data_IF_657137310282
#
_entry.id   IF_657137310282
#
_cell.length_a   1.000
_cell.length_b   1.000
_cell.length_c   1.000
_cell.angle_alpha   90.00
_cell.angle_beta   90.00
_cell.angle_gamma   90.00
#
_symmetry.space_group_name_H-M   'P 1'
#
loop_
_entity.id
_entity.type
_entity.pdbx_description
1 polymer ?
#
# COMPACT_ATOMS: atom_id res chain seq x y z
N UNK A 1 19.06 16.11 21.16
CA UNK A 1 19.83 15.93 19.82
C UNK A 1 18.50 14.64 19.58
N UNK A 2 18.03 14.52 18.05
CA UNK A 2 17.47 13.47 17.93
C UNK A 2 18.53 13.25 16.78
N UNK A 3 18.51 11.20 17.09
CA UNK A 3 19.18 10.11 16.64
C UNK A 3 19.54 10.35 14.94
N UNK A 4 20.77 9.95 14.48
CA UNK A 4 20.70 9.41 13.30
C UNK A 4 19.68 9.50 12.29
N UNK A 5 19.46 8.24 12.02
CA UNK A 5 18.46 7.42 11.70
C UNK A 5 17.26 8.19 11.67
N UNK A 6 16.87 8.87 12.37
CA UNK A 6 15.42 10.13 12.73
C UNK A 6 15.53 11.13 11.89
N UNK A 7 16.35 11.44 11.19
CA UNK A 7 16.42 12.91 10.68
C UNK A 7 16.58 12.65 8.99
N UNK A 8 16.24 11.56 8.54
CA UNK A 8 15.68 11.05 7.31
C UNK A 8 13.94 10.98 7.14
N UNK A 9 13.35 11.10 8.36
CA UNK A 9 11.86 10.76 8.32
C UNK A 9 10.82 11.97 8.87
N UNK A 10 10.42 12.86 7.74
CA UNK A 10 10.29 13.53 7.64
C UNK A 10 8.19 13.77 7.92
N UNK A 11 8.29 12.89 8.54
CA UNK A 11 6.76 12.39 8.05
C UNK A 11 6.13 11.91 6.91
N UNK A 12 5.02 11.58 7.06
CA UNK A 12 3.59 11.41 5.70
C UNK A 12 2.73 12.95 5.44
N UNK A 13 2.91 13.81 6.00
CA UNK A 13 1.74 15.02 5.76
C UNK A 13 0.83 14.86 5.67
N UNK A 14 0.05 13.89 5.48
CA UNK A 14 -1.09 13.28 5.52
C UNK A 14 -2.00 13.79 6.65
N UNK A 15 -1.27 13.49 7.82
CA UNK A 15 -1.92 14.04 9.06
C UNK A 15 -2.46 15.51 9.29
N UNK A 16 -1.17 16.39 8.72
CA UNK A 16 -1.10 17.81 8.89
C UNK A 16 -2.70 18.10 7.98
N UNK A 17 -3.34 17.56 6.79
CA UNK A 17 -3.82 18.11 5.99
C UNK A 17 -5.04 17.43 6.78
N UNK A 18 -5.06 15.99 7.00
CA UNK A 18 -6.67 15.75 7.88
C UNK A 18 -6.85 16.57 9.16
N UNK A 19 -5.87 17.10 9.99
CA UNK A 19 -6.29 17.89 11.43
C UNK A 19 -6.55 19.25 10.88
N UNK A 20 -5.99 20.08 9.60
CA UNK A 20 -6.42 20.82 9.40
C UNK A 20 -7.90 21.42 8.86
N UNK A 21 -8.19 20.15 7.92
CA UNK A 21 -9.46 19.75 7.55
C UNK A 21 -10.43 19.38 9.07
N UNK A 22 -10.36 18.48 10.24
CA UNK A 22 -11.07 18.80 11.04
C UNK A 22 -11.33 19.95 12.08
N UNK A 23 -10.30 20.88 11.80
CA UNK A 23 -10.07 21.50 12.94
C UNK A 23 -11.22 22.92 12.11
N UNK A 24 -11.65 22.94 10.48
CA UNK A 24 -12.63 23.66 10.48
C UNK A 24 -14.05 23.06 10.70
N UNK A 25 -13.98 21.63 11.07
CA UNK A 25 -15.38 21.38 11.36
C UNK A 25 -16.55 21.40 10.36
N UNK A 26 -16.23 21.23 9.30
CA UNK A 26 -17.27 21.81 8.07
C UNK A 26 -17.72 20.36 7.29
N UNK A 27 -18.99 20.02 7.25
CA UNK A 27 -18.93 18.47 7.06
C UNK A 27 -18.96 18.51 4.88
N UNK A 28 -19.43 19.63 4.54
CA UNK A 28 -18.74 19.67 3.25
C UNK A 28 -17.66 19.58 2.81
N UNK A 29 -16.60 19.31 3.64
CA UNK A 29 -15.51 19.36 2.90
C UNK A 29 -15.04 17.80 2.34
N UNK A 30 -14.61 18.08 1.44
CA UNK A 30 -14.56 16.53 0.67
C UNK A 30 -12.75 16.03 0.74
N UNK A 31 -13.14 14.66 1.86
CA UNK A 31 -12.00 13.78 2.42
C UNK A 31 -11.09 12.99 1.80
N UNK A 32 -10.03 13.98 0.89
CA UNK A 32 -9.87 12.93 -0.57
C UNK A 32 -7.97 13.29 0.22
N UNK A 33 -7.73 13.39 1.53
CA UNK A 33 -5.91 13.43 1.46
C UNK A 33 -6.25 12.17 2.01
N UNK A 34 -6.85 11.39 3.10
CA UNK A 34 -6.78 9.71 3.82
C UNK A 34 -7.19 9.07 3.02
N UNK A 35 -5.44 7.89 3.02
CA UNK A 35 -6.13 7.03 2.30
C UNK A 35 -7.36 5.26 3.11
N UNK A 36 -8.71 5.73 3.36
CA UNK A 36 -9.36 5.38 3.44
C UNK A 36 -10.91 5.02 2.88
N UNK A 37 -11.50 4.51 3.08
CA UNK A 37 -12.69 4.06 2.37
C UNK A 37 -14.23 3.81 3.24
N UNK A 38 -15.00 4.39 2.75
CA UNK A 38 -16.52 4.53 3.67
C UNK A 38 -17.53 3.20 3.24
N UNK A 39 -16.61 2.19 2.72
CA UNK A 39 -17.19 1.13 2.66
C UNK A 39 -16.87 0.15 3.92
N UNK A 40 -17.91 -0.59 4.08
CA UNK A 40 -18.34 -1.40 5.29
C UNK A 40 -17.22 -2.45 4.89
N UNK A 41 -16.51 -3.26 6.17
CA UNK A 41 -16.07 -4.50 6.03
C UNK A 41 -16.81 -5.84 6.32
N UNK A 42 -16.61 -7.23 5.75
CA UNK A 42 -17.92 -8.21 4.87
C UNK A 42 -18.30 -8.03 6.68
N UNK A 43 -19.63 -8.75 6.48
CA UNK A 43 -20.23 -8.79 7.63
C UNK A 43 -19.92 -9.88 8.93
N UNK A 44 -19.55 -11.05 8.23
CA UNK A 44 -18.95 -11.95 8.68
C UNK A 44 -18.09 -11.70 9.75
N UNK A 45 -16.53 -11.11 9.15
CA UNK A 45 -15.67 -10.49 9.87
C UNK A 45 -15.91 -9.61 10.93
N UNK A 46 -17.20 -8.61 11.16
CA UNK A 46 -17.67 -7.67 11.83
C UNK A 46 -18.22 -8.78 12.96
N UNK A 47 -18.75 -9.63 12.64
CA UNK A 47 -19.50 -11.02 13.61
C UNK A 47 -18.54 -11.59 14.49
N UNK A 48 -17.41 -11.86 13.88
CA UNK A 48 -16.21 -12.77 14.31
C UNK A 48 -15.56 -11.73 15.29
N UNK A 49 -15.25 -10.66 14.68
CA UNK A 49 -15.35 -9.84 15.69
C UNK A 49 -15.80 -9.56 17.25
N UNK A 50 -17.34 -9.45 17.27
CA UNK A 50 -17.88 -9.57 18.34
C UNK A 50 -17.96 -10.42 18.91
N UNK A 51 -17.79 -11.50 18.65
CA UNK A 51 -17.94 -12.86 19.02
C UNK A 51 -16.21 -12.71 19.95
N UNK A 52 -14.98 -12.54 19.75
CA UNK A 52 -14.03 -12.82 19.87
C UNK A 52 -13.75 -11.48 21.01
N UNK A 53 -14.56 -10.44 20.91
CA UNK A 53 -14.40 -9.80 22.71
C UNK A 53 -14.94 -10.73 23.66
N UNK A 54 -15.83 -11.53 23.83
CA UNK A 54 -16.25 -12.65 24.93
C UNK A 54 -15.25 -13.61 25.20
N UNK A 55 -14.79 -14.01 24.20
CA UNK A 55 -14.04 -14.93 24.13
C UNK A 55 -12.64 -15.06 24.81
N UNK A 56 -12.55 -15.33 25.98
CA UNK A 56 -10.81 -15.61 27.02
C UNK A 56 -9.70 -16.26 26.26
N UNK A 57 -9.80 -16.87 25.23
CA UNK A 57 -8.47 -17.16 24.45
C UNK A 57 -8.31 -16.15 23.66
N UNK A 58 -8.98 -15.56 23.32
CA UNK A 58 -9.21 -14.27 22.09
C UNK A 58 -8.47 -12.90 23.36
N UNK A 59 -8.61 -12.60 24.53
CA UNK A 59 -8.09 -12.26 25.38
C UNK A 59 -7.00 -12.29 26.36
N UNK A 60 -6.23 -13.62 25.66
CA UNK A 60 -5.12 -14.42 25.98
C UNK A 60 -3.65 -13.73 25.17
N UNK A 61 -2.50 -14.52 25.53
CA UNK A 61 -1.34 -14.11 24.53
C UNK A 61 -2.02 -15.43 23.35
N UNK A 62 -1.91 -15.25 22.13
CA UNK A 62 -1.59 -15.66 21.34
C UNK A 62 -0.34 -16.48 20.86
N UNK A 63 -0.14 -17.66 19.73
CA UNK A 63 0.55 -18.13 19.25
C UNK A 63 1.49 -16.97 18.79
N UNK A 64 2.97 -16.83 18.69
CA UNK A 64 3.91 -15.67 18.82
C UNK A 64 3.96 -15.46 17.16
N UNK A 65 3.71 -16.35 16.16
CA UNK A 65 3.79 -16.51 14.84
C UNK A 65 2.40 -16.25 14.19
N UNK A 66 1.35 -16.18 15.25
CA UNK A 66 -0.08 -15.94 14.75
C UNK A 66 -0.93 -17.23 15.08
N UNK A 67 -1.97 -17.19 14.98
CA UNK A 67 -2.97 -18.41 15.34
C UNK A 67 -3.00 -19.45 13.75
N UNK A 68 -3.27 -20.64 13.87
CA UNK A 68 -2.84 -21.16 12.75
C UNK A 68 -4.03 -21.21 12.15
N UNK A 69 -5.08 -21.12 12.00
CA UNK A 69 -5.92 -20.54 11.26
C UNK A 69 -6.07 -19.99 9.98
N UNK A 70 -5.32 -18.70 10.67
CA UNK A 70 -5.03 -17.49 9.55
C UNK A 70 -3.82 -17.60 9.06
N UNK A 71 -2.89 -18.36 9.69
CA UNK A 71 -1.46 -18.52 8.99
C UNK A 71 -1.93 -19.41 7.72
N UNK A 72 -2.39 -20.03 7.76
CA UNK A 72 -3.23 -21.54 6.77
C UNK A 72 -4.07 -20.88 5.67
N UNK A 73 -5.03 -19.85 6.07
CA UNK A 73 -5.81 -18.96 5.38
C UNK A 73 -4.74 -18.17 4.35
N UNK A 74 -3.75 -17.35 5.32
CA UNK A 74 -3.02 -16.41 4.27
C UNK A 74 -1.90 -16.98 3.25
N UNK A 75 -1.01 -18.00 3.84
CA UNK A 75 -0.27 -18.84 3.05
C UNK A 75 -1.61 -19.68 1.78
N UNK A 76 -2.29 -20.17 1.78
CA UNK A 76 -3.05 -20.54 0.92
C UNK A 76 -3.57 -19.74 0.11
N UNK A 77 -3.97 -18.21 0.55
CA UNK A 77 -4.26 -17.07 -0.51
C UNK A 77 -3.48 -16.68 -1.49
N UNK A 78 -2.09 -16.41 -0.41
CA UNK A 78 -0.80 -16.19 -2.10
C UNK A 78 -0.30 -17.09 -2.56
N UNK A 79 -0.87 -18.24 -1.61
CA UNK A 79 -0.34 -19.51 -2.87
C UNK A 79 -1.08 -19.46 -3.72
N UNK A 80 -2.55 -19.44 -3.52
CA UNK A 80 -3.39 -19.56 -4.47
C UNK A 80 -3.18 -18.32 -6.33
N UNK A 81 -2.99 -17.38 -5.42
CA UNK A 81 -2.77 -15.94 -6.65
C UNK A 81 -1.50 -16.32 -7.07
N UNK A 82 -0.40 -17.19 -6.47
CA UNK A 82 1.22 -17.08 -6.97
C UNK A 82 1.12 -18.42 -7.78
N UNK A 83 -0.09 -19.04 -7.99
CA UNK A 83 0.19 -20.74 -8.26
C UNK A 83 1.25 -21.66 -7.88
N UNK A 84 1.55 -21.51 -6.31
CA UNK A 84 2.88 -22.18 -6.01
C UNK A 84 2.30 -22.75 -4.17
N UNK A 85 2.46 -23.45 -3.95
CA UNK A 85 1.94 -23.72 -2.47
C UNK A 85 3.39 -23.22 -1.42
N UNK A 86 3.00 -22.91 -0.23
CA UNK A 86 3.39 -22.28 1.08
C UNK A 86 2.82 -23.43 1.99
N UNK A 87 4.13 -23.27 3.08
CA UNK A 87 3.48 -24.01 4.50
C UNK A 87 3.72 -23.27 5.21
N UNK A 88 2.28 -23.33 5.84
CA UNK A 88 1.94 -22.16 6.61
C UNK A 88 2.60 -22.32 8.05
N UNK A 89 3.12 -23.44 8.44
CA UNK A 89 4.37 -23.80 9.53
C UNK A 89 4.89 -22.91 9.55
N UNK A 90 5.87 -22.98 8.86
CA UNK A 90 7.26 -22.55 8.51
C UNK A 90 7.36 -21.22 7.24
N UNK A 91 6.74 -20.80 6.60
CA UNK A 91 6.35 -20.04 5.56
C UNK A 91 5.36 -18.50 5.45
N UNK A 92 4.70 -18.77 6.71
CA UNK A 92 4.14 -17.55 6.98
C UNK A 92 3.87 -17.41 8.45
N UNK A 93 4.11 -15.66 8.84
CA UNK A 93 4.13 -15.15 10.07
C UNK A 93 2.86 -13.98 9.73
N UNK A 94 2.11 -13.99 11.41
CA UNK A 94 1.10 -13.04 11.20
C UNK A 94 1.62 -11.79 11.69
N UNK A 95 1.52 -10.16 11.48
CA UNK A 95 1.58 -9.49 11.73
C UNK A 95 0.62 -7.78 12.08
N UNK A 96 1.59 -6.73 12.62
CA UNK A 96 0.64 -5.85 13.41
C UNK A 96 0.16 -5.16 12.08
N UNK A 97 -0.92 -5.56 11.04
CA UNK A 97 -1.03 -5.04 9.54
C UNK A 97 0.55 -5.20 8.72
N UNK A 98 0.60 -4.57 7.48
CA UNK A 98 1.52 -5.17 6.19
C UNK A 98 2.81 -4.51 6.95
N UNK A 99 2.37 -2.97 6.78
CA UNK A 99 3.82 -2.26 6.98
C UNK A 99 4.59 -2.93 8.54
N UNK A 100 4.24 -3.46 9.09
CA UNK A 100 4.57 -3.99 10.44
C UNK A 100 5.23 -5.16 9.83
N UNK A 101 5.18 -6.17 8.79
CA UNK A 101 5.43 -6.87 8.53
C UNK A 101 6.99 -6.61 8.04
N UNK A 102 6.41 -5.73 6.72
CA UNK A 102 7.87 -4.89 5.99
C UNK A 102 8.95 -4.79 7.06
N UNK A 103 8.46 -3.84 7.97
CA UNK A 103 9.70 -3.57 8.72
C UNK A 103 10.29 -4.77 9.29
N UNK A 104 9.67 -6.06 9.77
CA UNK A 104 10.22 -6.82 10.47
C UNK A 104 11.05 -7.23 9.05
N UNK A 105 10.70 -7.68 7.90
CA UNK A 105 11.20 -8.20 6.73
C UNK A 105 12.91 -7.27 6.82
N UNK A 106 12.50 -5.88 6.81
CA UNK A 106 13.74 -4.60 6.34
C UNK A 106 14.60 -5.16 7.18
N UNK A 107 14.33 -5.62 8.55
CA UNK A 107 15.24 -5.58 9.91
C UNK A 107 15.71 -7.07 9.85
N UNK A 108 15.24 -8.25 8.63
CA UNK A 108 15.51 -9.45 8.56
C UNK A 108 16.84 -9.82 7.76
N UNK A 109 16.67 -8.58 6.58
CA UNK A 109 17.48 -8.73 5.13
C UNK A 109 18.90 -7.47 5.38
N UNK A 110 18.64 -6.25 6.05
CA UNK A 110 19.88 -5.26 5.68
C UNK A 110 20.46 -5.26 6.92
N UNK A 111 21.85 -5.16 6.81
CA UNK A 111 22.65 -4.69 7.42
C UNK A 111 22.95 -3.34 6.92
N UNK A 112 23.25 -2.06 8.03
CA UNK A 112 23.21 -0.83 7.89
C UNK A 112 24.07 -0.59 6.74
N UNK A 113 23.25 0.57 5.84
CA UNK A 113 23.99 0.73 5.00
C UNK A 113 23.59 -0.11 3.38
N UNK A 114 22.95 -1.23 3.59
CA UNK A 114 22.60 -2.06 2.59
C UNK A 114 21.27 -1.22 2.28
N UNK A 115 21.24 -1.34 0.44
CA UNK A 115 20.12 -0.46 -0.74
C UNK A 115 19.07 -1.13 -0.56
N UNK A 116 18.20 -0.46 -0.56
CA UNK A 116 16.47 -0.78 -1.06
C UNK A 116 15.90 -0.46 -2.47
N UNK A 117 15.86 -0.50 -3.59
CA UNK A 117 15.20 0.36 -4.53
C UNK A 117 13.53 -0.23 -4.30
N UNK A 118 12.83 0.98 -4.60
CA UNK A 118 11.53 0.97 -4.23
C UNK A 118 11.55 1.93 -5.55
N UNK A 119 10.04 2.34 -6.13
CA UNK A 119 9.59 3.06 -7.25
C UNK A 119 9.55 4.54 -6.68
N UNK A 120 9.46 5.24 -7.88
CA UNK A 120 9.15 6.31 -7.87
C UNK A 120 8.39 7.57 -8.21
N UNK A 121 7.07 7.93 -8.06
CA UNK A 121 6.69 7.79 -6.46
C UNK A 121 6.04 6.49 -5.92
N UNK A 122 6.88 6.41 -4.93
CA UNK A 122 6.05 5.52 -3.89
C UNK A 122 5.82 6.01 -2.47
N UNK A 123 5.38 5.06 -1.49
CA UNK A 123 4.58 5.23 -0.38
C UNK A 123 5.75 5.76 0.58
N UNK A 124 5.41 7.14 1.39
CA UNK A 124 6.73 7.65 1.87
C UNK A 124 6.74 6.91 3.26
N UNK A 125 5.83 6.11 3.57
CA UNK A 125 6.06 5.14 4.90
C UNK A 125 6.98 3.86 4.32
N UNK A 126 7.00 3.55 3.35
CA UNK A 126 8.04 2.55 2.68
C UNK A 126 9.26 3.24 2.68
N UNK A 127 9.41 4.13 2.32
CA UNK A 127 11.00 5.00 2.65
C UNK A 127 11.85 4.95 3.98
N UNK A 128 10.42 5.50 4.99
CA UNK A 128 10.49 5.98 6.02
C UNK A 128 10.99 4.80 6.82
N UNK A 129 10.64 2.98 6.47
CA UNK A 129 10.98 2.13 6.62
C UNK A 129 12.42 1.87 5.98
N UNK A 130 12.75 1.90 5.15
CA UNK A 130 14.19 1.52 5.18
C UNK A 130 15.14 2.16 5.86
N UNK A 131 14.78 3.65 6.27
CA UNK A 131 15.84 4.51 7.04
C UNK A 131 15.59 3.74 7.99
N UNK A 132 14.31 3.08 9.17
CA UNK A 132 14.29 3.00 10.26
C UNK A 132 15.07 1.50 10.44
N UNK A 133 14.99 0.63 9.39
CA UNK A 133 15.88 -0.53 9.02
C UNK A 133 17.73 -0.42 8.93
N UNK A 134 18.21 0.80 9.18
CA UNK A 134 19.66 1.81 8.84
C UNK A 134 19.72 1.28 7.06
N UNK A 135 19.16 1.06 6.32
CA UNK A 135 18.97 1.09 4.90
C UNK A 135 19.18 1.99 4.05
N UNK A 136 19.58 2.54 3.17
CA UNK A 136 19.19 3.34 2.17
C UNK A 136 18.46 3.59 1.07
N UNK A 137 17.46 3.98 0.69
CA UNK A 137 16.47 4.14 -0.28
C UNK A 137 16.87 4.39 -1.82
N UNK A 138 16.89 3.29 -2.73
CA UNK A 138 17.29 3.68 -4.15
C UNK A 138 15.72 3.95 -4.70
N UNK A 139 15.79 4.66 -6.62
CA UNK A 139 14.52 4.95 -6.61
C UNK A 139 14.18 4.17 -8.05
N UNK A 140 13.55 3.35 -8.86
CA UNK A 140 12.96 3.09 -9.92
C UNK A 140 12.08 3.97 -10.41
N UNK A 141 12.36 4.99 -11.52
CA UNK A 141 11.38 6.28 -11.41
C UNK A 141 9.66 5.35 -12.36
N UNK A 142 8.58 5.65 -11.98
CA UNK A 142 7.83 5.77 -13.01
C UNK A 142 7.88 6.43 -13.26
N UNK A 143 6.90 6.20 -15.21
CA UNK A 143 6.82 7.54 -15.94
C UNK A 143 5.23 7.94 -16.53
N UNK A 144 4.67 8.96 -15.72
CA UNK A 144 3.34 8.98 -16.52
C UNK A 144 3.21 8.74 -18.16
N UNK A 145 2.32 7.96 -18.68
CA UNK A 145 2.21 7.70 -20.06
C UNK A 145 0.40 8.36 -20.30
N UNK A 146 -0.01 7.86 -21.28
CA UNK A 146 -1.38 8.47 -22.03
C UNK A 146 -1.76 7.60 -21.55
N UNK A 147 -1.65 6.51 -21.00
CA UNK A 147 -2.39 5.04 -20.16
C UNK A 147 -2.24 4.69 -18.83
N UNK A 148 -1.61 6.38 -17.79
CA UNK A 148 -1.30 5.56 -17.11
C UNK A 148 0.01 5.36 -16.99
N UNK A 149 0.54 4.89 -15.13
CA UNK A 149 1.77 4.85 -15.28
C UNK A 149 2.85 3.50 -15.70
N UNK A 150 4.18 3.56 -16.15
CA UNK A 150 4.90 2.74 -16.34
C UNK A 150 6.32 2.62 -15.93
N UNK A 151 6.97 1.21 -15.33
CA UNK A 151 8.26 1.45 -14.83
C UNK A 151 9.32 1.64 -16.13
N UNK A 152 9.70 2.59 -15.82
CA UNK A 152 11.19 2.72 -16.27
C UNK A 152 12.24 2.10 -16.27
N UNK A 153 12.51 0.70 -16.94
CA UNK A 153 13.18 -0.41 -16.79
C UNK A 153 14.61 -0.14 -16.77
N UNK A 154 15.12 1.26 -17.65
CA UNK A 154 16.80 1.68 -17.56
C UNK A 154 16.75 2.26 -16.26
N UNK A 155 15.86 2.89 -15.58
CA UNK A 155 15.90 3.67 -14.06
C UNK A 155 16.33 2.53 -13.06
N UNK A 156 15.36 1.21 -13.27
CA UNK A 156 15.27 0.43 -12.67
C UNK A 156 16.83 -0.67 -12.56
N UNK A 157 16.83 -0.92 -13.49
CA UNK A 157 18.09 -1.06 -14.02
C UNK A 157 19.65 -0.23 -13.14
N UNK A 158 19.46 0.80 -13.26
CA UNK A 158 20.73 1.85 -12.77
C UNK A 158 20.23 1.64 -11.54
N UNK A 159 19.19 1.70 -10.68
CA UNK A 159 19.26 1.99 -9.40
C UNK A 159 19.71 0.69 -8.71
N UNK A 160 19.99 -0.64 -9.29
CA UNK A 160 20.22 -1.76 -8.85
C UNK A 160 21.64 -1.86 -9.11
N UNK A 161 22.86 -2.14 -7.35
CA UNK A 161 23.93 -1.67 -7.21
C UNK A 161 24.91 -3.00 -6.39
N UNK A 162 25.98 -2.64 -6.41
CA UNK A 162 26.32 -4.23 -5.14
C UNK A 162 25.85 -4.43 -4.30
N UNK A 163 25.28 -2.89 -3.52
CA UNK A 163 24.56 -3.21 -1.96
C UNK A 163 23.24 -3.22 -2.29
N UNK A 164 22.95 -3.71 -3.35
CA UNK A 164 21.34 -3.56 -3.63
C UNK A 164 20.73 -5.14 -2.81
N UNK A 165 20.52 -5.10 -1.79
CA UNK A 165 19.23 -6.19 -0.85
C UNK A 165 18.27 -6.71 -1.44
N UNK A 166 17.43 -5.60 -2.04
CA UNK A 166 15.77 -5.63 -2.19
C UNK A 166 15.43 -5.13 -2.90
N UNK A 167 14.54 -5.43 -3.74
CA UNK A 167 13.66 -4.24 -4.43
C UNK A 167 12.27 -4.19 -3.49
N UNK A 168 11.47 -3.64 -2.97
CA UNK A 168 10.79 -3.56 -2.66
C UNK A 168 9.67 -2.26 -3.10
N UNK A 169 8.44 -3.49 -3.55
CA UNK A 169 7.44 -3.21 -4.38
C UNK A 169 6.43 -3.33 -4.44
N UNK A 170 5.02 -2.12 -4.31
CA UNK A 170 3.97 -2.54 -4.48
C UNK A 170 3.00 -2.26 -5.60
N UNK A 171 2.17 -3.02 -6.19
CA UNK A 171 1.39 -3.45 -7.07
C UNK A 171 -0.21 -3.72 -6.38
N UNK A 172 -0.87 -2.84 -6.82
CA UNK A 172 -1.24 -1.76 -6.62
C UNK A 172 -0.48 -0.98 -6.14
N UNK A 173 -0.07 0.33 -6.91
CA UNK A 173 1.12 1.06 -5.86
C UNK A 173 0.33 2.38 -5.04
N UNK A 174 0.67 2.94 -4.43
CA UNK A 174 0.47 4.36 -3.49
C UNK A 174 1.39 5.32 -3.99
N UNK A 175 1.26 6.39 -4.48
CA UNK A 175 -0.40 6.87 -4.69
C UNK A 175 -0.54 6.88 -5.81
N UNK A 176 -0.05 6.35 -6.81
CA UNK A 176 -0.49 6.53 -8.41
C UNK A 176 -1.23 5.82 -8.68
N UNK A 177 -1.65 4.60 -7.91
CA UNK A 177 -2.34 3.41 -8.99
C UNK A 177 -1.88 2.80 -10.38
N UNK A 178 -0.26 2.66 -9.79
CA UNK A 178 0.62 1.73 -10.73
C UNK A 178 0.21 0.19 -10.60
N UNK A 179 -0.26 -0.04 -12.00
CA UNK A 179 -0.57 -1.55 -11.70
C UNK A 179 1.03 -2.54 -12.74
N UNK A 180 2.26 -3.24 -11.92
CA UNK A 180 2.68 -3.50 -13.19
C UNK A 180 2.29 -4.55 -14.27
N UNK A 181 3.08 -4.51 -15.30
CA UNK A 181 2.64 -5.55 -16.35
C UNK A 181 3.64 -6.60 -16.30
N UNK A 182 3.00 -7.64 -17.14
CA UNK A 182 4.14 -9.07 -17.11
C UNK A 182 5.23 -8.70 -17.36
N UNK A 183 5.39 -7.85 -18.52
CA UNK A 183 6.68 -7.46 -18.99
C UNK A 183 7.45 -6.96 -18.06
N UNK A 184 7.13 -5.85 -17.31
CA UNK A 184 7.76 -5.01 -15.99
C UNK A 184 7.86 -5.65 -14.73
N UNK A 185 7.30 -7.06 -14.75
CA UNK A 185 7.35 -8.36 -13.46
C UNK A 185 8.35 -9.13 -13.65
N UNK A 186 8.66 -9.49 -15.11
CA UNK A 186 9.67 -10.22 -15.84
C UNK A 186 11.03 -9.90 -15.77
N UNK A 187 11.19 -8.33 -15.96
CA UNK A 187 12.28 -7.66 -15.53
C UNK A 187 12.61 -7.84 -14.33
N UNK A 188 11.78 -7.20 -13.64
CA UNK A 188 12.03 -7.36 -11.84
C UNK A 188 12.78 -8.71 -11.51
N UNK A 189 12.11 -9.81 -11.78
CA UNK A 189 12.50 -11.26 -11.71
C UNK A 189 13.95 -11.64 -12.42
N UNK A 190 14.14 -11.20 -13.79
CA UNK A 190 15.42 -11.25 -14.21
C UNK A 190 16.25 -10.58 -13.31
N UNK A 191 15.88 -9.39 -12.81
CA UNK A 191 17.34 -8.92 -11.64
C UNK A 191 17.42 -9.54 -10.36
N UNK A 192 16.23 -9.57 -9.89
CA UNK A 192 15.74 -10.40 -8.49
C UNK A 192 17.03 -11.58 -8.75
N UNK A 193 17.05 -12.74 -9.49
CA UNK A 193 17.05 -13.78 -10.00
C UNK A 193 18.76 -13.63 -10.19
N UNK A 194 19.22 -12.75 -11.22
CA UNK A 194 20.34 -12.66 -11.67
C UNK A 194 21.45 -11.52 -10.46
N UNK A 195 20.95 -11.03 -9.89
CA UNK A 195 21.66 -10.39 -8.83
C UNK A 195 21.56 -11.23 -7.61
N UNK A 196 20.78 -11.87 -6.98
CA UNK A 196 20.22 -13.02 -6.06
C UNK A 196 19.94 -12.22 -4.69
N UNK A 197 19.08 -10.63 -5.44
CA UNK A 197 18.50 -10.31 -4.24
C UNK A 197 17.20 -10.31 -4.32
N UNK A 198 16.34 -10.21 -3.00
CA UNK A 198 14.98 -9.88 -2.61
C UNK A 198 13.74 -9.48 -3.49
N UNK A 199 12.62 -9.73 -3.72
CA UNK A 199 11.43 -8.75 -3.81
C UNK A 199 10.44 -8.65 -2.63
N UNK A 200 11.01 -7.99 -1.97
CA UNK A 200 9.70 -7.34 -0.88
C UNK A 200 8.24 -7.20 -1.47
N UNK A 201 7.43 -7.69 -1.97
CA UNK A 201 5.93 -7.91 -2.53
C UNK A 201 4.81 -6.92 -1.80
N UNK A 202 4.60 -5.64 -1.41
CA UNK A 202 3.52 -5.31 -0.73
C UNK A 202 2.25 -5.43 -1.58
N UNK A 203 1.80 -6.49 -1.21
CA UNK A 203 0.09 -6.85 -1.62
C UNK A 203 -0.96 -6.62 -1.32
N UNK A 204 -0.87 -5.15 -0.11
CA UNK A 204 -2.08 -5.10 0.49
C UNK A 204 -3.16 -4.14 -0.60
N UNK A 205 -3.32 -4.22 -1.77
CA UNK A 205 -4.29 -3.80 -2.62
C UNK A 205 -3.73 -4.92 -3.87
N UNK A 206 -3.54 -6.10 -3.82
CA UNK A 206 -3.16 -6.90 -4.90
C UNK A 206 -4.29 -7.06 -5.67
N UNK A 207 -5.98 -7.08 -5.27
CA UNK A 207 -7.13 -7.39 -6.20
C UNK A 207 -7.64 -6.33 -6.50
N UNK A 208 -7.44 -5.03 -5.81
CA UNK A 208 -8.07 -3.53 -5.84
C UNK A 208 -7.05 -3.25 -7.74
N UNK A 209 -7.98 -3.81 -8.53
CA UNK A 209 -7.51 -3.57 -10.31
C UNK A 209 -8.59 -3.02 -10.87
N UNK A 210 -8.57 -2.14 -11.75
CA UNK A 210 -9.80 -1.73 -12.62
C UNK A 210 -9.37 -2.31 -13.92
N UNK A 211 -10.16 -1.83 -14.92
CA UNK A 211 -10.44 -2.38 -16.32
C UNK A 211 -10.14 -3.95 -16.72
N UNK A 212 -10.57 -4.61 -16.15
CA UNK A 212 -10.67 -6.22 -16.45
C UNK A 212 -8.99 -6.09 -15.81
N UNK A 213 -8.44 -5.79 -15.35
CA UNK A 213 -7.12 -6.40 -15.33
C UNK A 213 -7.06 -7.50 -14.42
N UNK A 214 -6.53 -8.66 -14.78
CA UNK A 214 -6.39 -9.77 -13.82
C UNK A 214 -4.70 -9.50 -12.98
N UNK A 215 -4.62 -10.12 -11.86
CA UNK A 215 -3.35 -10.40 -10.71
C UNK A 215 -2.65 -11.04 -11.41
N UNK A 216 -1.30 -9.99 -11.41
CA UNK A 216 0.25 -11.30 -11.43
C UNK A 216 0.86 -11.25 -10.45
N UNK A 217 0.95 -12.37 -9.92
CA UNK A 217 1.75 -11.99 -8.58
C UNK A 217 3.11 -12.63 -8.69
N UNK A 218 4.27 -12.01 -8.30
CA UNK A 218 5.21 -12.14 -9.19
C UNK A 218 6.38 -13.56 -8.45
N UNK A 219 5.93 -14.03 -6.88
CA UNK A 219 6.39 -15.70 -6.67
C UNK A 219 5.90 -16.60 -7.40
N UNK A 220 5.14 -16.15 -8.43
CA UNK A 220 4.75 -17.33 -9.74
C UNK A 220 5.79 -17.58 -11.11
N UNK A 221 6.17 -16.41 -10.82
CA UNK A 221 7.33 -16.53 -12.00
C UNK A 221 8.47 -17.49 -11.43
N UNK A 222 8.86 -17.47 -12.78
CA UNK A 222 10.24 -18.27 -12.81
C UNK A 222 11.00 -18.33 -12.33
N UNK A 223 11.92 -19.16 -10.86
CA UNK A 223 12.64 -18.47 -9.95
C UNK A 223 12.39 -17.88 -8.89
N UNK A 224 11.20 -17.16 -9.21
CA UNK A 224 10.98 -16.50 -7.77
C UNK A 224 10.18 -16.57 -6.50
N UNK A 225 9.68 -17.74 -6.48
CA UNK A 225 9.01 -18.95 -5.38
C UNK A 225 10.20 -18.41 -4.34
N UNK A 226 11.39 -18.94 -4.55
CA UNK A 226 12.41 -18.56 -3.25
C UNK A 226 12.82 -17.27 -3.22
N UNK A 227 12.76 -16.02 -3.93
CA UNK A 227 12.92 -14.91 -3.44
C UNK A 227 11.91 -13.75 -3.52
N UNK A 228 10.73 -14.15 -3.68
CA UNK A 228 9.76 -13.02 -3.37
C UNK A 228 9.25 -13.96 -1.45
N UNK A 229 8.98 -12.15 -0.94
CA UNK A 229 8.78 -12.14 0.40
C UNK A 229 7.27 -11.03 0.41
N UNK A 230 6.03 -12.00 0.37
CA UNK A 230 4.49 -11.25 0.24
C UNK A 230 4.37 -10.62 1.26
N UNK A 231 4.05 -9.56 1.14
CA UNK A 231 3.28 -8.83 2.77
C UNK A 231 1.54 -8.75 2.37
N UNK A 232 0.89 -9.42 2.97
CA UNK A 232 -0.76 -8.74 2.90
C UNK A 232 -0.80 -8.59 3.73
N UNK A 233 -2.68 -7.82 4.10
CA UNK A 233 -2.77 -7.34 5.43
C UNK A 233 -4.93 -6.49 4.80
N UNK A 234 -5.42 -7.29 5.61
CA UNK A 234 -6.64 -6.78 6.09
C UNK A 234 -7.14 -5.33 5.51
N UNK A 235 -6.36 -4.63 5.68
CA UNK A 235 -6.50 -3.40 5.60
C UNK A 235 -7.45 -2.90 4.72
N UNK A 236 -7.00 -2.85 3.34
CA UNK A 236 -7.41 -2.40 1.83
C UNK A 236 -8.85 -3.30 1.32
N UNK A 237 -7.96 -3.93 0.74
CA UNK A 237 -8.83 -5.32 0.18
C UNK A 237 -10.24 -5.42 0.87
N UNK A 238 -10.14 -5.73 1.88
CA UNK A 238 -11.24 -5.80 2.78
C UNK A 238 -12.10 -4.96 3.77
N UNK A 239 -11.96 -3.78 3.48
CA UNK A 239 -12.07 -2.70 4.44
C UNK A 239 -11.79 -2.58 5.91
N UNK A 240 -10.85 -3.48 6.44
CA UNK A 240 -10.50 -3.96 7.40
C UNK A 240 -9.21 -2.83 8.25
N UNK A 241 -9.49 -1.31 7.75
CA UNK A 241 -8.03 -0.88 8.10
C UNK A 241 -7.71 -0.34 9.76
N UNK A 242 -9.02 -0.75 10.81
CA UNK A 242 -8.66 -0.25 12.20
C UNK A 242 -8.15 -1.86 12.89
N UNK A 243 -8.71 -3.25 12.25
CA UNK A 243 -8.08 -4.24 12.78
C UNK A 243 -6.34 -4.13 12.69
N UNK A 244 -5.83 -3.88 12.28
CA UNK A 244 -3.90 -3.87 11.92
C UNK A 244 -3.63 -5.34 12.03
N UNK A 245 -4.27 -6.26 11.09
CA UNK A 245 -3.66 -7.45 10.89
C UNK A 245 -3.01 -7.72 9.53
N UNK A 246 -2.33 -8.20 9.58
CA UNK A 246 -1.60 -8.60 8.16
C UNK A 246 -0.24 -10.23 8.16
N UNK A 247 -0.07 -10.33 7.33
CA UNK A 247 1.14 -11.97 7.25
C UNK A 247 2.28 -11.23 6.45
N UNK A 248 3.32 -11.95 6.44
CA UNK A 248 4.36 -12.07 5.58
C UNK A 248 4.66 -14.09 5.01
N UNK A 249 4.18 -13.97 3.76
CA UNK A 249 4.72 -15.11 3.14
C UNK A 249 5.70 -15.24 2.19
N UNK A 250 6.99 -16.00 2.30
CA UNK A 250 7.69 -16.13 1.99
C UNK A 250 8.63 -17.37 2.42
N UNK A 251 9.85 -17.87 1.90
CA UNK A 251 10.72 -18.94 1.67
C UNK A 251 10.98 -19.10 2.96
N UNK A 252 11.00 -20.73 3.43
CA UNK A 252 11.08 -21.02 5.00
C UNK A 252 12.86 -20.41 5.38
N UNK A 253 13.74 -19.95 4.41
CA UNK A 253 14.94 -19.93 4.46
C UNK A 253 15.56 -18.81 5.19
N UNK A 254 14.05 -17.53 4.89
CA UNK A 254 14.31 -16.25 5.83
C UNK A 254 13.19 -16.05 6.77
N UNK A 255 12.19 -16.86 6.73
CA UNK A 255 11.07 -16.96 7.56
C UNK A 255 11.36 -16.70 9.35
N UNK A 256 12.31 -17.93 9.69
CA UNK A 256 12.87 -17.71 10.81
C UNK A 256 13.34 -16.35 11.50
N UNK A 257 13.95 -15.82 11.23
CA UNK A 257 14.70 -14.23 11.19
C UNK A 257 13.66 -13.82 11.24
N UNK A 258 12.45 -12.90 9.93
CA UNK A 258 11.23 -12.49 10.52
C UNK A 258 10.59 -12.77 11.46
N UNK A 259 10.69 -14.24 11.86
CA UNK A 259 10.01 -14.41 13.56
C UNK A 259 10.43 -14.14 14.29
N UNK A 260 12.29 -13.98 14.49
CA UNK A 260 12.66 -13.51 15.59
C UNK A 260 12.84 -12.04 15.88
N UNK A 261 12.95 -11.55 14.85
CA UNK A 261 11.78 -10.15 14.59
C UNK A 261 10.67 -9.61 15.42
N UNK A 262 10.07 -10.24 14.44
CA UNK A 262 8.56 -10.01 14.47
C UNK A 262 8.03 -10.66 16.35
N UNK A 263 8.87 -11.28 17.35
CA UNK A 263 8.87 -11.56 18.31
C UNK A 263 9.62 -10.60 19.04
N UNK A 264 10.47 -9.89 18.60
CA UNK A 264 10.93 -9.36 19.77
C UNK A 264 10.35 -7.64 19.45
N UNK A 265 9.99 -7.58 18.43
CA UNK A 265 8.79 -6.17 18.66
C UNK A 265 7.47 -6.33 19.29
N UNK A 266 6.60 -7.26 18.81
CA UNK A 266 5.19 -7.18 19.40
C UNK A 266 5.07 -8.74 19.77
N UNK A 267 5.38 -9.49 20.34
CA UNK A 267 5.26 -10.55 20.73
C UNK A 267 4.36 -11.81 20.50
N UNK A 268 3.07 -11.31 20.39
CA UNK A 268 1.98 -12.02 19.15
C UNK A 268 0.96 -10.45 19.06
N UNK A 269 0.37 -10.81 17.92
CA UNK A 269 -0.84 -9.75 17.40
C UNK A 269 -2.17 -9.87 18.11
N UNK A 270 -2.93 -8.84 18.06
CA UNK A 270 -4.20 -8.61 18.13
C UNK A 270 -5.52 -9.60 18.30
N UNK A 271 -5.97 -10.42 19.57
CA UNK A 271 -6.60 -11.70 19.42
C UNK A 271 -7.49 -11.10 19.06
N UNK A 272 -8.18 -10.20 19.86
CA UNK A 272 -10.11 -9.99 19.04
C UNK A 272 -10.03 -9.29 17.70
N UNK A 273 -9.03 -8.98 16.93
CA UNK A 273 -8.98 -8.99 15.33
C UNK A 273 -8.16 -9.97 14.75
N UNK A 274 -8.08 -11.09 15.26
CA UNK A 274 -7.76 -12.26 14.57
C UNK A 274 -8.86 -13.03 14.01
N UNK A 275 -9.76 -13.44 15.13
CA UNK A 275 -11.21 -14.29 14.39
C UNK A 275 -11.85 -13.72 13.66
N UNK A 276 -12.06 -12.22 13.34
CA UNK A 276 -12.65 -11.78 12.24
C UNK A 276 -11.66 -11.76 10.87
N UNK A 277 -10.01 -11.47 10.57
CA UNK A 277 -9.42 -11.52 9.65
C UNK A 277 -9.46 -13.04 9.14
N UNK A 278 -9.64 -13.82 9.85
CA UNK A 278 -9.44 -14.98 9.82
C UNK A 278 -11.09 -15.60 8.77
N UNK A 279 -12.07 -14.86 9.33
CA UNK A 279 -13.30 -14.85 8.40
C UNK A 279 -13.12 -14.39 6.90
N UNK A 280 -12.56 -12.98 7.11
CA UNK A 280 -12.71 -12.38 5.98
C UNK A 280 -12.19 -13.22 4.72
N UNK A 281 -10.73 -13.76 5.53
CA UNK A 281 -9.48 -14.43 4.04
C UNK A 281 -10.13 -15.85 3.53
N UNK A 282 -11.39 -16.30 4.48
CA UNK A 282 -11.67 -18.25 4.38
C UNK A 282 -13.48 -17.92 3.55
N UNK A 283 -13.70 -16.58 3.61
CA UNK A 283 -15.27 -16.51 3.01
C UNK A 283 -15.31 -16.59 1.90
N UNK A 284 -16.41 -17.37 0.94
CA UNK A 284 -16.58 -17.59 -0.13
C UNK A 284 -16.90 -16.05 -1.16
N UNK A 285 -17.63 -15.83 -0.76
CA UNK A 285 -17.90 -14.07 -0.78
C UNK A 285 -17.35 -12.94 0.42
N UNK A 286 -16.12 -12.72 -0.05
CA UNK A 286 -15.76 -11.73 0.75
C UNK A 286 -15.93 -9.91 0.76
N UNK A 287 -16.23 -9.96 -0.50
CA UNK A 287 -17.44 -8.23 -1.21
C UNK A 287 -16.20 -7.68 -1.61
N UNK A 288 -14.82 -8.37 -1.93
CA UNK A 288 -13.98 -7.79 -2.65
C UNK A 288 -14.61 -7.24 -4.23
N UNK A 289 -14.71 -8.02 -4.69
CA UNK A 289 -15.39 -7.64 -5.97
C UNK A 289 -16.34 -6.67 -6.51
N UNK A 290 -17.16 -6.65 -5.68
CA UNK A 290 -18.18 -5.37 -5.01
C UNK A 290 -17.69 -4.02 -4.55
N UNK A 291 -16.60 -4.32 -3.88
CA UNK A 291 -15.90 -2.91 -3.71
C UNK A 291 -15.70 -2.52 -4.59
N UNK A 292 -14.29 -3.06 -5.51
CA UNK A 292 -13.82 -2.76 -6.93
C UNK A 292 -14.14 -2.13 -7.86
N UNK A 293 -15.49 -2.95 -7.64
CA UNK A 293 -16.62 -2.11 -9.13
C UNK A 293 -17.19 -0.90 -8.44
N UNK A 294 -17.33 -0.41 -7.16
CA UNK A 294 -17.39 0.81 -7.01
C UNK A 294 -16.27 1.62 -6.76
N UNK A 295 -15.08 1.47 -6.34
CA UNK A 295 -14.19 2.27 -6.37
C UNK A 295 -13.71 2.63 -7.91
N UNK A 296 -13.80 1.72 -9.06
CA UNK A 296 -13.61 1.69 -9.84
C UNK A 296 -14.57 2.83 -10.75
N UNK A 297 -15.88 3.02 -10.35
CA UNK A 297 -16.61 3.69 -10.47
C UNK A 297 -16.71 5.15 -10.41
N UNK A 298 -16.18 5.23 -8.97
CA UNK A 298 -15.18 6.76 -8.56
C UNK A 298 -14.20 7.25 -8.92
N UNK A 299 -13.38 6.28 -9.53
CA UNK A 299 -12.53 6.42 -10.24
C UNK A 299 -12.46 7.31 -11.65
N UNK A 300 -13.51 6.23 -12.47
CA UNK A 300 -13.73 6.38 -13.83
C UNK A 300 -14.79 8.29 -13.22
N UNK A 301 -15.76 8.04 -12.81
CA UNK A 301 -16.25 9.44 -12.45
C UNK A 301 -15.60 10.77 -12.47
N UNK A 302 -14.17 10.37 -11.34
CA UNK A 302 -13.21 11.80 -11.39
C UNK A 302 -11.90 11.94 -12.86
N UNK A 303 -12.26 10.98 -13.45
CA UNK A 303 -11.35 10.67 -14.71
C UNK A 303 -12.39 11.70 -15.53
N UNK A 304 -13.34 11.57 -15.55
CA UNK A 304 -14.29 12.04 -16.48
C UNK A 304 -14.59 13.87 -16.09
N UNK A 305 -14.55 13.70 -14.82
CA UNK A 305 -15.09 15.03 -14.56
C UNK A 305 -13.47 15.82 -14.26
N UNK A 306 -12.30 15.35 -13.89
CA UNK A 306 -11.01 16.23 -14.62
C UNK A 306 -10.48 15.99 -15.66
N UNK A 307 -10.90 15.53 -16.66
CA UNK A 307 -10.38 15.56 -18.10
C UNK A 307 -9.93 16.05 -18.62
N UNK A 308 -9.97 17.69 -18.04
CA UNK A 308 -8.82 19.05 -19.03
C UNK A 308 -7.69 18.91 -18.01
N UNK A 309 -7.52 18.82 -16.54
CA UNK A 309 -6.55 18.43 -15.89
C UNK A 309 -5.49 17.68 -16.10
N UNK A 310 -4.02 18.04 -15.69
CA UNK A 310 -3.29 17.00 -15.98
C UNK A 310 -3.25 15.53 -14.69
N UNK A 311 -4.65 14.96 -14.89
CA UNK A 311 -5.01 13.99 -14.37
C UNK A 311 -4.08 12.69 -14.56
N UNK A 312 -3.47 11.92 -14.11
CA UNK A 312 -2.91 10.35 -14.41
C UNK A 312 -3.61 9.04 -14.29
N UNK A 313 -4.24 8.08 -14.70
CA UNK A 313 -5.08 7.41 -14.96
C UNK A 313 -4.42 6.36 -14.03
N UNK A 314 -4.93 5.74 -12.86
CA UNK A 314 -4.79 5.28 -11.50
C UNK A 314 -5.10 3.15 -12.94
N UNK A 315 -4.54 2.57 -12.63
CA UNK A 315 -5.16 1.23 -13.23
C UNK A 315 -5.64 0.33 -11.95
N UNK A 316 -5.27 0.78 -10.84
CA UNK A 316 -5.94 -0.01 -9.64
C UNK A 316 -5.22 1.02 -8.24
N UNK A 317 -6.02 0.20 -7.03
CA UNK A 317 -5.27 1.11 -5.60
C UNK A 317 -7.08 1.98 -5.50
N UNK A 318 -6.60 3.28 -4.69
CA UNK A 318 -7.00 3.74 -3.91
C UNK A 318 -7.42 5.31 -4.59
N UNK A 319 -6.39 5.66 -5.05
CA UNK A 319 -6.05 7.27 -5.17
C UNK A 319 -5.10 7.31 -6.73
N UNK A 320 -5.46 8.49 -7.34
CA UNK A 320 -4.71 9.39 -8.33
C UNK A 320 -3.88 10.44 -8.33
N UNK A 321 -3.07 10.84 -9.01
CA UNK A 321 -1.98 12.12 -8.99
C UNK A 321 -2.33 12.90 -10.04
N UNK A 322 -2.52 14.45 -9.76
CA UNK A 322 -2.24 15.12 -10.36
C UNK A 322 -1.24 15.66 -10.98
N UNK A 323 -0.71 16.34 -11.70
CA UNK A 323 0.75 17.09 -11.72
C UNK A 323 0.14 19.19 -11.73
N UNK A 324 0.18 19.43 -10.72
CA UNK A 324 0.24 20.60 -10.29
C UNK A 324 0.36 21.04 -11.28
N UNK A 325 2.26 21.02 -11.18
CA UNK A 325 2.93 21.73 -11.83
C UNK A 325 2.88 22.43 -13.22
N UNK A 326 2.00 21.14 -14.04
CA UNK A 326 1.78 21.57 -15.18
C UNK A 326 0.48 23.22 -15.30
N UNK A 327 0.14 22.78 -14.12
CA UNK A 327 -0.76 24.16 -14.35
C UNK A 327 -0.20 25.45 -13.74
N UNK A 328 1.42 25.32 -13.38
CA UNK A 328 1.89 26.37 -13.05
C UNK A 328 1.92 26.39 -11.50
N UNK A 329 1.55 25.52 -10.56
CA UNK A 329 1.03 25.54 -9.07
C UNK A 329 2.11 24.45 -8.38
N UNK A 330 2.50 24.99 -7.29
CA UNK A 330 3.34 24.17 -6.18
C UNK A 330 2.31 23.45 -5.27
N UNK A 331 2.58 21.65 -5.14
CA UNK A 331 1.60 20.78 -4.59
C UNK A 331 1.38 21.38 -3.02
N UNK A 332 1.97 21.78 -2.62
CA UNK A 332 1.31 22.19 -1.30
C UNK A 332 0.64 23.59 -1.27
N UNK A 333 0.82 24.52 -2.22
CA UNK A 333 -0.17 25.52 -2.40
C UNK A 333 -1.48 25.60 -2.86
N UNK A 334 -1.47 24.58 -3.88
CA UNK A 334 -2.47 24.07 -4.72
C UNK A 334 -3.32 23.21 -3.29
N UNK A 335 -2.55 22.15 -2.79
CA UNK A 335 -3.71 21.70 -1.48
C UNK A 335 -4.25 23.05 -0.86
N UNK A 336 -3.52 23.82 -0.30
CA UNK A 336 -3.79 24.67 0.70
C UNK A 336 -5.11 25.78 -0.08
N UNK A 337 -5.13 25.95 -1.36
CA UNK A 337 -6.33 26.30 -2.15
C UNK A 337 -7.57 25.78 -2.25
N UNK A 338 -7.26 24.76 -2.47
CA UNK A 338 -8.45 23.67 -2.34
C UNK A 338 -9.56 23.64 -1.25
N UNK A 339 -8.64 23.19 -0.20
CA UNK A 339 -9.41 23.49 1.51
C UNK A 339 -9.46 24.08 1.98
N UNK A 340 -9.10 25.65 1.75
CA UNK A 340 -9.39 27.27 1.99
C UNK A 340 -10.78 27.79 1.20
N UNK A 341 -10.52 27.24 -0.66
CA UNK A 341 -11.54 27.99 -1.22
C UNK A 341 -12.55 26.92 -1.85
N UNK A 342 -11.93 25.56 -2.26
CA UNK A 342 -12.65 24.13 -2.56
C UNK A 342 -13.37 23.53 -1.78
N UNK A 343 -12.85 23.81 -0.51
CA UNK A 343 -13.49 22.57 0.96
C UNK A 343 -13.14 21.42 0.08
N UNK A 344 -11.83 21.23 -0.19
CA UNK A 344 -11.22 19.61 -0.76
C UNK A 344 -9.92 19.81 0.04
N UNK A 345 -9.67 18.39 0.95
CA UNK A 345 -8.43 18.11 1.54
C UNK A 345 -7.99 17.22 0.75
N UNK A 346 -6.75 17.39 0.27
CA UNK A 346 -5.76 16.62 -0.59
C UNK A 346 -4.17 16.72 -0.28
N UNK A 347 -3.70 15.61 -0.19
CA UNK A 347 -2.47 15.29 -0.01
C UNK A 347 -1.24 15.80 -1.03
N UNK A 348 -0.35 16.72 -0.77
CA UNK A 348 1.29 16.95 -1.56
C UNK A 348 2.09 15.78 -1.43
N UNK A 349 2.75 15.66 -2.21
CA UNK A 349 3.11 14.55 -2.44
C UNK A 349 4.72 14.60 -1.91
N UNK A 350 5.22 15.76 -1.52
CA UNK A 350 6.21 16.05 -0.82
C UNK A 350 6.72 14.97 0.25
N UNK A 351 8.22 14.62 -0.07
CA UNK A 351 8.57 13.52 0.76
C UNK A 351 8.01 12.15 0.29
N UNK A 352 7.51 12.04 -0.90
CA UNK A 352 7.26 10.27 -1.65
C UNK A 352 7.90 9.81 -2.76
N UNK A 353 8.95 10.32 -2.59
CA UNK A 353 10.05 10.02 -3.50
C UNK A 353 10.81 11.47 -4.33
N UNK A 354 11.79 11.07 -4.62
CA UNK A 354 12.52 12.39 -5.37
C UNK A 354 11.55 12.99 -6.54
N UNK A 355 11.27 12.08 -7.52
CA UNK A 355 10.31 12.64 -8.49
C UNK A 355 8.80 13.26 -8.08
N UNK A 356 8.43 12.95 -7.17
CA UNK A 356 7.25 13.36 -6.38
C UNK A 356 6.93 14.08 -6.23
N UNK A 357 7.24 15.83 -6.16
CA UNK A 357 6.79 16.77 -5.38
C UNK A 357 6.32 17.89 -6.45
N UNK A 358 5.95 17.23 -7.38
CA UNK A 358 4.99 18.05 -8.23
C UNK A 358 3.92 17.56 -8.47
N UNK A 359 2.88 16.45 -7.60
CA UNK A 359 1.94 16.14 -7.54
C UNK A 359 1.39 16.18 -6.25
N UNK A 360 0.21 15.96 -6.36
CA UNK A 360 -1.09 16.31 -5.59
C UNK A 360 -2.01 15.00 -5.33
N UNK A 361 -2.00 14.40 -4.64
CA UNK A 361 -2.47 13.24 -3.92
C UNK A 361 -4.43 13.15 -4.34
N UNK A 362 -5.47 12.58 -4.78
CA UNK A 362 -6.53 12.57 -4.70
C UNK A 362 -7.29 10.81 -3.91
N UNK A 363 -7.50 10.81 -3.18
CA UNK A 363 -7.78 9.36 -2.61
C UNK A 363 -9.45 9.34 -3.02
N UNK A 364 -9.97 8.16 -3.84
CA UNK A 364 -11.41 8.40 -4.40
C UNK A 364 -12.29 7.48 -3.51
N UNK A 365 -11.52 6.28 -2.52
CA UNK A 365 -11.87 5.30 -2.19
C UNK A 365 -13.13 5.93 -0.98
N UNK A 366 -12.90 7.02 -0.79
CA UNK A 366 -13.90 7.29 0.72
C UNK A 366 -14.76 8.83 0.23
N UNK A 367 -14.89 9.08 -0.51
CA UNK A 367 -16.12 9.90 -0.54
C UNK A 367 -17.38 9.45 -1.73
N UNK A 368 -18.60 9.29 -1.86
CA UNK A 368 -19.29 8.81 -2.67
C UNK A 368 -19.59 9.68 -4.10
N UNK A 369 -20.12 8.90 -5.10
CA UNK A 369 -19.62 10.16 -6.56
C UNK A 369 -21.18 10.99 -6.20
N UNK A 370 -22.01 11.11 -5.82
CA UNK A 370 -23.11 12.12 -5.21
C UNK A 370 -22.06 13.31 -3.88
N UNK A 371 -21.60 13.18 -3.62
CA UNK A 371 -20.43 14.30 -2.70
C UNK A 371 -19.33 14.56 -3.92
N UNK A 372 -18.76 13.81 -4.71
CA UNK A 372 -18.31 14.26 -5.75
C UNK A 372 -18.33 15.07 -6.85
N UNK A 373 -19.83 15.49 -7.08
CA UNK A 373 -20.12 15.74 -8.53
C UNK A 373 -19.95 17.42 -8.88
N UNK A 374 -19.64 18.61 -7.88
CA UNK A 374 -19.37 19.57 -8.04
C UNK A 374 -18.07 19.72 -8.11
N UNK A 375 -17.06 19.06 -7.95
CA UNK A 375 -15.75 18.45 -8.15
C UNK A 375 -14.63 19.50 -8.69
N UNK A 376 -15.08 19.29 -10.06
CA UNK A 376 -14.91 20.54 -10.60
C UNK A 376 -14.76 21.86 -11.23
N UNK A 377 -16.05 22.07 -10.51
CA UNK A 377 -16.21 23.77 -10.05
C UNK A 377 -15.68 24.20 -9.17
N UNK A 378 -15.38 23.29 -7.84
CA UNK A 378 -14.58 23.56 -6.52
C UNK A 378 -13.24 23.68 -6.83
N UNK A 379 -12.79 23.04 -8.01
CA UNK A 379 -11.23 22.99 -8.40
C UNK A 379 -10.95 24.14 -8.71
N UNK A 380 -11.78 24.44 -10.33
CA UNK A 380 -11.88 25.63 -11.05
C UNK A 380 -11.39 27.27 -10.02
N UNK A 381 -12.51 27.13 -9.46
CA UNK A 381 -12.56 28.20 -8.01
C UNK A 381 -11.61 28.18 -7.11
N UNK A 382 -10.97 26.90 -6.96
CA UNK A 382 -9.64 27.37 -6.45
C UNK A 382 -8.01 27.74 -6.83
N UNK A 383 -8.22 27.19 -7.80
CA UNK A 383 -7.00 27.29 -8.68
C UNK A 383 -7.15 28.46 -9.74
N UNK A 384 -8.38 28.92 -9.49
CA UNK A 384 -8.56 30.11 -11.00
C UNK A 384 -8.52 29.78 -12.28
N UNK A 385 -8.61 28.64 -12.96
CA UNK A 385 -8.57 28.25 -14.23
C UNK A 385 -9.70 27.41 -15.01
#
# INVERSE_FOLDING_TARGET
>A
MTVSRLRNIPGIGVDRIGDAADSLRDADILRLENLDTDLRPPAQALAQTHEAIDDDAANSYLPFTGQRALREAAAERVGRAAGVAYDAASECIVSAGGLAGIFNVLLSILEPGDEVVLTDPTYAGLINRVHLAAGVPRFARLQPGADGWRLDLDSLAAAIVPRTKALLIMSPSMPGGYVASRDEWLAIAEHCTRHGIWLVYDAAMERILFDGRDVIHPAGLPGMRERTITIGAVSKEYRMIGWRVGWTVGPASIMNDVRLVSLSNVVCQVGIATPGATAALTATDDGVATAVAEWERRRDFLMSALADLPVIRPHGGWSMLIDTRELGLEPPEASKLLLERGKIAATPMTNWGPGADRYLRFVFSNESVSRLQDIRERIRRSWQI
#
